data_IF_908297818557
#
_entry.id   IF_908297818557
#
_cell.length_a   1.000
_cell.length_b   1.000
_cell.length_c   1.000
_cell.angle_alpha   90.00
_cell.angle_beta   90.00
_cell.angle_gamma   90.00
#
_symmetry.space_group_name_H-M   'P 1'
#
loop_
_entity.id
_entity.type
_entity.pdbx_description
1 polymer ?
#
# COMPACT_ATOMS: atom_id res chain seq x y z
N UNK A 1 -4.21 8.03 2.83
CA UNK A 1 -4.38 8.49 4.15
C UNK A 1 -4.17 9.89 4.80
N UNK A 2 -2.80 10.23 4.28
CA UNK A 2 -1.95 11.79 4.65
C UNK A 2 -2.88 13.14 4.29
N UNK A 3 -2.60 12.37 2.70
CA UNK A 3 -3.21 13.69 2.05
C UNK A 3 -4.73 13.93 1.90
N UNK A 4 -5.49 13.08 2.41
CA UNK A 4 -6.92 13.11 2.66
C UNK A 4 -6.64 14.46 3.87
N UNK A 5 -6.06 14.42 5.12
CA UNK A 5 -5.81 15.74 6.46
C UNK A 5 -4.98 16.28 5.86
N UNK A 6 -4.47 16.44 4.60
CA UNK A 6 -4.07 17.83 4.09
C UNK A 6 -4.14 18.45 2.84
N UNK A 7 -5.37 18.16 2.53
CA UNK A 7 -5.74 18.06 1.04
C UNK A 7 -5.63 19.71 0.65
N UNK A 8 -5.64 20.51 1.63
CA UNK A 8 -6.16 21.83 1.43
C UNK A 8 -4.61 22.51 1.20
N UNK A 9 -3.51 21.89 1.82
CA UNK A 9 -2.00 22.56 1.21
C UNK A 9 -1.19 21.76 0.39
N UNK A 10 -1.93 20.50 -0.15
CA UNK A 10 -0.97 19.89 -0.93
C UNK A 10 -2.07 19.62 -2.20
N UNK A 11 -1.11 18.86 -3.59
CA UNK A 11 -1.96 18.70 -4.61
C UNK A 11 -1.22 16.78 -5.20
N UNK A 12 -1.83 16.13 -5.78
CA UNK A 12 -1.69 15.14 -5.99
C UNK A 12 -0.75 15.36 -7.31
N UNK A 13 0.58 14.33 -7.36
CA UNK A 13 1.15 14.36 -8.96
C UNK A 13 -0.08 13.29 -9.85
N UNK A 14 0.31 13.56 -11.34
CA UNK A 14 -0.64 12.26 -11.85
C UNK A 14 0.25 11.38 -12.54
N UNK A 15 -0.38 10.45 -12.89
CA UNK A 15 -0.20 9.23 -13.68
C UNK A 15 1.27 8.13 -12.65
N UNK A 16 1.40 8.85 -11.61
CA UNK A 16 2.39 7.94 -10.80
C UNK A 16 1.49 7.80 -9.44
N UNK A 17 2.01 6.52 -8.82
CA UNK A 17 1.47 6.00 -7.16
C UNK A 17 1.85 4.51 -7.23
N UNK A 18 1.77 4.57 -5.84
CA UNK A 18 1.38 2.90 -5.93
C UNK A 18 0.51 2.12 -5.66
N UNK A 19 0.03 0.94 -6.39
CA UNK A 19 -1.43 0.96 -6.73
C UNK A 19 -1.33 -1.20 -6.80
N UNK A 20 -2.20 -0.99 -6.80
CA UNK A 20 -2.50 -3.32 -6.57
C UNK A 20 -3.91 -3.24 -7.20
N UNK A 21 -4.45 -4.04 -8.75
CA UNK A 21 -5.48 -4.62 -9.19
C UNK A 21 -5.62 -5.34 -8.56
N UNK A 22 -5.00 -6.39 -7.79
CA UNK A 22 -5.55 -7.66 -6.87
C UNK A 22 -4.40 -7.37 -5.54
N UNK A 23 -4.00 -8.69 -5.61
CA UNK A 23 -3.06 -9.24 -4.94
C UNK A 23 -1.83 -8.17 -4.68
N UNK A 24 -1.40 -7.21 -3.28
CA UNK A 24 -0.42 -6.81 -3.50
C UNK A 24 0.79 -7.08 -2.60
N UNK A 25 0.59 -8.49 -2.20
CA UNK A 25 2.04 -9.07 -1.60
C UNK A 25 2.61 -8.51 -0.25
N UNK A 26 2.57 -7.51 0.05
CA UNK A 26 3.24 -6.94 0.77
C UNK A 26 2.57 -5.90 1.60
N UNK A 27 1.01 -5.61 1.91
CA UNK A 27 0.17 -5.39 2.27
C UNK A 27 -0.78 -6.40 3.48
N UNK A 28 -0.46 -7.12 4.58
CA UNK A 28 -0.86 -8.92 4.69
C UNK A 28 -1.55 -8.51 6.26
N UNK A 29 -2.82 -8.97 6.57
CA UNK A 29 -2.55 -9.50 8.06
C UNK A 29 -2.61 -11.00 8.37
N UNK A 30 -2.02 -10.77 9.11
CA UNK A 30 -1.59 -12.31 9.84
C UNK A 30 -2.21 -12.37 11.01
N UNK A 31 -2.86 -14.09 11.14
CA UNK A 31 -3.13 -14.46 12.36
C UNK A 31 -3.03 -15.79 13.09
N UNK A 32 -2.98 -16.19 14.10
CA UNK A 32 -2.49 -17.82 14.44
C UNK A 32 -4.51 -18.43 14.77
N UNK A 33 -5.28 -17.23 14.37
CA UNK A 33 -6.17 -17.87 14.46
C UNK A 33 -7.27 -17.35 13.18
N UNK A 34 -8.73 -18.11 13.43
CA UNK A 34 -9.38 -17.61 12.09
C UNK A 34 -10.05 -16.26 12.35
N UNK A 35 -10.38 -15.46 10.85
CA UNK A 35 -10.29 -14.62 10.78
C UNK A 35 -11.57 -13.44 11.95
N UNK A 36 -12.97 -14.50 11.23
CA UNK A 36 -13.82 -14.28 12.59
C UNK A 36 -13.75 -14.11 13.53
N UNK A 37 -12.58 -14.94 14.45
CA UNK A 37 -12.50 -15.14 15.57
C UNK A 37 -11.58 -13.71 16.44
N UNK A 38 -11.11 -13.40 15.47
CA UNK A 38 -10.68 -12.27 15.80
C UNK A 38 -10.96 -10.94 16.81
N UNK A 39 -10.14 -10.67 18.30
CA UNK A 39 -10.86 -9.98 18.83
C UNK A 39 -10.28 -8.52 19.30
N UNK A 40 -8.48 -8.82 18.52
CA UNK A 40 -7.51 -7.97 18.95
C UNK A 40 -6.52 -8.00 17.84
N UNK A 41 -5.82 -6.73 16.99
CA UNK A 41 -5.13 -6.74 16.20
C UNK A 41 -4.58 -5.45 16.39
N UNK A 42 -2.62 -5.92 16.47
CA UNK A 42 -1.88 -4.97 15.97
C UNK A 42 -1.49 -4.30 15.18
N UNK A 43 -1.05 -3.00 15.05
CA UNK A 43 -1.17 -2.30 13.94
C UNK A 43 0.22 -1.70 14.09
N UNK A 44 0.60 -1.40 12.99
CA UNK A 44 2.31 -0.89 12.63
C UNK A 44 1.98 0.92 12.83
N UNK A 45 2.90 1.59 13.41
CA UNK A 45 2.86 2.78 13.09
C UNK A 45 3.33 3.54 12.24
N UNK A 46 3.68 3.07 11.03
CA UNK A 46 4.73 3.77 9.92
C UNK A 46 3.71 3.42 8.87
N UNK A 47 2.61 2.78 9.16
CA UNK A 47 1.71 3.27 7.80
C UNK A 47 0.19 3.62 7.83
N UNK A 48 -0.15 5.12 8.01
CA UNK A 48 -1.46 5.57 8.42
C UNK A 48 -2.45 4.94 6.68
N UNK A 49 -2.12 4.65 6.11
CA UNK A 49 -2.82 4.03 4.77
C UNK A 49 -3.25 2.37 5.12
N UNK A 50 -2.51 1.83 5.14
CA UNK A 50 -2.83 0.15 5.52
C UNK A 50 -3.72 0.41 6.43
N UNK A 51 -3.59 0.90 7.72
CA UNK A 51 -3.96 0.72 9.09
C UNK A 51 -5.53 1.31 8.89
N UNK A 52 -5.98 2.09 7.95
CA UNK A 52 -7.22 2.51 7.66
C UNK A 52 -7.98 1.88 6.53
N UNK A 53 -6.98 1.40 5.65
CA UNK A 53 -8.01 0.60 4.93
C UNK A 53 -7.84 -0.86 5.51
N UNK A 54 -6.91 -1.83 6.27
CA UNK A 54 -7.48 -3.05 7.32
C UNK A 54 -9.04 -2.63 7.97
N UNK A 55 -9.20 -1.41 8.95
CA UNK A 55 -10.09 -0.69 9.87
C UNK A 55 -11.39 -1.04 8.69
N UNK A 56 -11.49 -0.19 7.54
CA UNK A 56 -12.39 -0.77 6.82
C UNK A 56 -12.78 -2.01 6.19
N UNK A 57 -12.47 -2.95 5.60
CA UNK A 57 -12.14 -4.35 5.19
C UNK A 57 -12.47 -4.77 6.43
N UNK A 58 -12.42 -4.77 7.53
CA UNK A 58 -12.95 -5.27 8.85
C UNK A 58 -14.06 -4.94 9.28
N UNK A 59 -14.70 -3.64 9.03
CA UNK A 59 -15.98 -3.02 9.16
C UNK A 59 -16.95 -3.46 8.17
N UNK A 60 -16.48 -3.78 6.77
CA UNK A 60 -17.45 -4.62 5.45
C UNK A 60 -17.69 -5.96 5.97
N UNK A 61 -16.59 -6.45 6.82
CA UNK A 61 -16.44 -8.10 6.94
C UNK A 61 -17.56 -8.25 8.86
N UNK A 62 -17.99 -7.08 9.50
CA UNK A 62 -18.72 -6.57 10.74
C UNK A 62 -17.81 -7.23 11.48
N UNK A 63 -16.42 -7.30 11.70
CA UNK A 63 -15.33 -7.97 12.90
C UNK A 63 -15.23 -5.76 13.21
N UNK A 64 -15.15 -5.81 14.42
CA UNK A 64 -14.82 -4.83 15.42
C UNK A 64 -13.91 -5.17 16.53
N UNK A 65 -12.81 -5.74 15.79
CA UNK A 65 -11.45 -6.18 17.00
C UNK A 65 -10.66 -4.65 17.75
N UNK A 66 -10.32 -4.86 19.22
CA UNK A 66 -9.34 -4.06 19.42
C UNK A 66 -8.03 -3.71 18.64
N UNK A 67 -7.88 -2.47 18.29
CA UNK A 67 -6.70 -1.81 18.09
C UNK A 67 -5.91 -1.48 18.17
N UNK A 68 -4.73 -2.25 18.56
CA UNK A 68 -3.38 -1.63 19.84
C UNK A 68 -1.97 -1.47 18.65
N UNK A 69 -1.80 0.17 18.43
CA UNK A 69 -0.31 0.46 17.81
C UNK A 69 0.69 -0.06 18.66
N UNK A 70 2.00 -1.02 17.88
CA UNK A 70 2.96 -1.11 18.39
C UNK A 70 4.36 -1.23 17.36
N UNK A 71 5.71 -1.75 17.62
CA UNK A 71 6.48 -1.88 17.01
C UNK A 71 6.20 -2.97 15.55
N UNK A 72 6.46 -3.37 14.85
CA UNK A 72 5.76 -3.68 13.50
C UNK A 72 6.95 -4.89 13.37
N UNK A 73 6.94 -5.92 14.72
CA UNK A 73 7.36 -7.15 14.47
C UNK A 73 6.49 -8.40 14.73
N UNK A 74 6.32 -9.25 13.97
CA UNK A 74 5.60 -10.14 14.02
C UNK A 74 5.31 -10.88 14.82
N UNK A 75 5.99 -11.57 15.89
CA UNK A 75 6.76 -12.31 16.85
C UNK A 75 5.64 -11.58 18.23
N UNK A 76 6.41 -10.65 18.23
CA UNK A 76 5.89 -9.41 19.47
C UNK A 76 4.46 -9.01 19.35
N UNK A 77 4.00 -9.12 18.33
CA UNK A 77 2.66 -8.54 18.04
C UNK A 77 2.05 -9.74 18.21
N UNK A 78 2.11 -10.64 17.52
CA UNK A 78 0.99 -12.18 18.06
C UNK A 78 1.52 -12.49 18.98
N UNK A 79 2.22 -12.11 20.16
CA UNK A 79 2.27 -12.43 21.68
C UNK A 79 1.15 -12.18 22.36
N UNK A 80 0.71 -10.34 21.88
CA UNK A 80 0.37 -9.51 22.22
C UNK A 80 -1.41 -9.79 22.39
N UNK A 81 -1.09 -9.85 20.29
CA UNK A 81 -3.00 -9.41 19.89
C UNK A 81 -3.04 -11.29 19.11
N UNK A 82 -3.85 -11.17 18.58
CA UNK A 82 -4.80 -12.46 18.31
C UNK A 82 -3.93 -12.03 16.79
N UNK A 83 -4.09 -11.22 15.92
CA UNK A 83 -3.64 -10.96 14.70
C UNK A 83 -2.39 -9.62 14.41
N UNK A 84 -2.18 -9.36 13.12
CA UNK A 84 -1.51 -7.99 13.53
C UNK A 84 -1.19 -7.36 12.04
N UNK A 85 -1.01 -6.43 11.67
CA UNK A 85 -1.32 -5.57 10.31
C UNK A 85 0.91 -5.48 10.04
N UNK A 86 1.18 -6.33 9.23
CA UNK A 86 2.52 -5.76 8.46
C UNK A 86 2.54 -5.49 7.20
N UNK A 87 3.73 -4.50 6.95
CA UNK A 87 3.85 -4.02 5.27
C UNK A 87 5.08 -3.95 5.09
N UNK A 88 5.02 -3.73 3.53
CA UNK A 88 6.40 -3.76 3.02
C UNK A 88 7.55 -4.78 2.97
N UNK A 89 8.69 -4.79 3.12
CA UNK A 89 9.86 -5.87 2.96
C UNK A 89 9.46 -7.08 4.43
N UNK A 90 8.63 -6.49 6.05
CA UNK A 90 8.42 -7.05 6.83
C UNK A 90 7.26 -8.27 6.55
N UNK A 91 5.87 -7.68 5.82
CA UNK A 91 5.22 -8.71 5.13
C UNK A 91 5.08 -9.52 4.25
N UNK A 92 6.64 -9.27 3.19
CA UNK A 92 7.48 -9.90 2.28
C UNK A 92 7.82 -11.33 3.32
N UNK A 93 8.73 -10.68 4.11
CA UNK A 93 9.67 -11.97 5.25
C UNK A 93 9.08 -12.81 5.92
N UNK A 94 7.46 -12.14 6.29
CA UNK A 94 7.17 -12.87 7.24
C UNK A 94 6.22 -13.69 6.51
N UNK A 95 5.49 -13.39 5.22
CA UNK A 95 4.40 -14.31 4.62
C UNK A 95 5.55 -14.83 3.93
N UNK A 96 6.82 -15.37 3.31
CA UNK A 96 7.34 -16.47 2.75
C UNK A 96 7.79 -17.28 4.17
N UNK A 97 8.34 -16.70 4.98
CA UNK A 97 8.49 -17.78 6.47
C UNK A 97 7.47 -18.42 7.06
N UNK A 98 6.14 -17.64 7.09
CA UNK A 98 4.63 -18.32 7.61
C UNK A 98 3.73 -17.75 6.83
N UNK A 99 3.58 -18.76 5.57
CA UNK A 99 2.55 -18.33 4.77
C UNK A 99 0.86 -18.86 5.40
N UNK A 100 1.00 -20.00 6.19
CA UNK A 100 -0.29 -20.54 7.02
C UNK A 100 -0.95 -18.93 7.61
N UNK A 101 -0.47 -18.32 7.96
CA UNK A 101 -0.85 -17.07 9.44
C UNK A 101 -0.61 -15.68 8.10
N UNK A 102 -0.99 -15.67 6.96
CA UNK A 102 -1.75 -14.85 6.28
C UNK A 102 -3.15 -15.05 6.10
N UNK A 103 -4.00 -14.33 6.49
CA UNK A 103 -5.29 -14.27 6.36
C UNK A 103 -5.94 -13.30 5.55
N UNK A 104 -5.67 -12.26 5.33
CA UNK A 104 -6.02 -11.50 4.20
C UNK A 104 -4.57 -10.69 3.19
N UNK A 105 -4.67 -10.65 1.96
CA UNK A 105 -4.21 -9.61 1.70
C UNK A 105 -4.78 -9.04 1.39
N UNK A 106 -4.59 -7.47 1.52
CA UNK A 106 -5.57 -5.93 1.33
C UNK A 106 -5.70 -5.53 0.48
N UNK A 107 -5.03 -5.53 -0.80
CA UNK A 107 -4.79 -5.28 -1.99
C UNK A 107 -6.07 -6.18 -2.65
N UNK A 108 -6.12 -7.46 -2.62
CA UNK A 108 -6.80 -8.08 -2.96
C UNK A 108 -8.17 -8.31 -2.53
N UNK A 109 -8.25 -7.79 -0.50
CA UNK A 109 -9.57 -8.22 -0.02
C UNK A 109 -10.51 -6.84 -0.86
N UNK A 110 -9.47 -5.69 -0.95
CA UNK A 110 -10.33 -4.75 -1.69
C UNK A 110 -10.83 -4.46 -2.73
N UNK A 111 -9.89 -5.45 -3.44
CA UNK A 111 -10.71 -5.72 -4.99
C UNK A 111 -12.00 -6.22 -4.71
N UNK A 112 -11.61 -7.09 -4.26
CA UNK A 112 -13.41 -8.19 -3.73
C UNK A 112 -14.21 -7.34 -3.33
N UNK A 113 -14.31 -6.34 -2.39
CA UNK A 113 -15.11 -5.83 -1.70
C UNK A 113 -15.87 -4.76 -2.39
N UNK A 114 -14.79 -4.06 -3.57
CA UNK A 114 -15.43 -3.25 -4.05
C UNK A 114 -15.40 -2.89 -5.75
N UNK A 115 -14.74 -4.32 -5.99
CA UNK A 115 -14.28 -4.26 -7.51
C UNK A 115 -12.95 -3.50 -8.15
N UNK A 116 -13.03 -2.62 -7.69
CA UNK A 116 -12.01 -0.95 -7.85
C UNK A 116 -10.24 -1.76 -7.65
N UNK A 117 -9.36 -1.12 -8.28
CA UNK A 117 -7.93 -0.92 -7.48
C UNK A 117 -7.61 -0.62 -6.47
N UNK A 118 -6.72 -0.85 -5.32
CA UNK A 118 -6.41 -0.64 -4.05
C UNK A 118 -5.42 0.70 -4.70
N UNK A 119 -4.96 2.15 -4.06
CA UNK A 119 -3.66 3.14 -4.34
C UNK A 119 -3.12 3.68 -3.30
N UNK A 120 -2.27 2.39 -2.50
CA UNK A 120 -1.89 2.97 -1.12
C UNK A 120 -0.95 4.00 -1.16
N UNK A 121 -0.05 4.50 -2.20
CA UNK A 121 0.43 5.55 -1.72
C UNK A 121 0.92 6.33 -3.22
N UNK A 122 0.59 7.74 -2.89
CA UNK A 122 0.51 8.25 -3.97
C UNK A 122 1.80 9.38 -3.83
N UNK A 123 1.85 10.07 -5.04
CA UNK A 123 3.14 11.65 -5.07
C UNK A 123 2.37 12.55 -5.03
N UNK A 124 2.94 13.02 -4.05
CA UNK A 124 2.05 14.97 -3.47
C UNK A 124 3.07 15.68 -3.51
N UNK A 125 2.39 17.37 -3.64
CA UNK A 125 3.43 18.24 -3.80
C UNK A 125 2.78 19.33 -2.83
N UNK A 126 3.30 20.24 -2.37
CA UNK A 126 3.04 21.24 -1.52
C UNK A 126 2.43 22.42 -2.73
N UNK A 127 1.25 23.37 -2.14
CA UNK A 127 0.90 24.56 -3.03
C UNK A 127 1.71 25.47 -3.46
N UNK A 128 2.56 25.44 -2.33
CA UNK A 128 3.38 26.61 -2.11
C UNK A 128 4.86 26.06 -3.01
N UNK A 129 4.85 24.99 -2.95
CA UNK A 129 6.30 24.91 -4.18
C UNK A 129 6.20 24.97 -5.29
N UNK A 130 7.26 25.58 -6.07
CA UNK A 130 7.57 25.89 -7.53
C UNK A 130 7.34 24.92 -8.33
N UNK A 131 6.34 25.37 -9.31
CA UNK A 131 5.92 24.24 -9.75
C UNK A 131 6.46 23.56 -11.50
N UNK A 132 7.75 24.32 -11.14
CA UNK A 132 8.55 23.88 -12.54
C UNK A 132 9.47 23.12 -12.05
N UNK A 133 9.95 22.91 -10.51
CA UNK A 133 10.75 21.93 -9.78
C UNK A 133 10.20 20.89 -9.75
N UNK A 134 8.80 20.77 -9.33
CA UNK A 134 7.82 19.76 -9.31
C UNK A 134 7.50 18.69 -10.45
N UNK A 135 7.24 19.69 -11.59
CA UNK A 135 7.38 18.94 -12.99
C UNK A 135 8.30 18.24 -13.91
N UNK A 136 9.70 19.15 -13.06
CA UNK A 136 11.27 18.14 -13.92
C UNK A 136 10.89 16.75 -12.48
N UNK A 137 11.00 17.29 -10.88
CA UNK A 137 10.96 15.95 -10.39
C UNK A 137 9.84 14.41 -11.01
N UNK A 138 8.72 15.49 -11.25
CA UNK A 138 7.99 13.91 -11.43
C UNK A 138 8.73 13.46 -12.84
N UNK A 139 8.96 14.35 -14.39
CA UNK A 139 9.89 14.14 -15.48
C UNK A 139 10.33 12.64 -15.28
N UNK A 140 11.45 13.32 -14.31
CA UNK A 140 12.72 12.29 -13.45
C UNK A 140 11.90 11.21 -12.97
N UNK A 141 11.28 11.39 -12.30
CA UNK A 141 10.41 9.75 -11.84
C UNK A 141 9.62 8.81 -13.23
N UNK A 142 8.54 9.41 -13.49
CA UNK A 142 8.08 9.38 -14.82
C UNK A 142 9.45 8.30 -15.73
N UNK A 143 10.25 8.82 -16.22
CA UNK A 143 11.77 8.57 -17.02
C UNK A 143 12.35 7.63 -16.51
N UNK A 144 12.12 7.69 -14.93
CA UNK A 144 12.82 6.33 -14.49
C UNK A 144 11.45 5.20 -14.95
N UNK A 145 10.27 5.14 -14.10
CA UNK A 145 9.37 4.15 -14.42
C UNK A 145 9.52 3.33 -15.59
N UNK A 146 9.74 4.57 -16.49
CA UNK A 146 9.56 3.92 -18.56
C UNK A 146 10.75 3.46 -18.62
N UNK A 147 11.70 3.51 -17.80
CA UNK A 147 13.25 3.06 -18.27
C UNK A 147 13.16 1.32 -17.59
N UNK A 148 12.77 1.45 -16.55
CA UNK A 148 11.86 0.27 -15.85
C UNK A 148 11.37 -0.96 -16.35
N UNK A 149 10.29 -0.22 -17.02
CA UNK A 149 9.53 -0.92 -17.50
C UNK A 149 9.51 -1.39 -19.20
N UNK A 150 10.83 -0.89 -19.96
CA UNK A 150 11.14 -0.54 -21.71
C UNK A 150 12.54 -1.24 -21.58
N UNK A 151 13.11 -1.69 -20.66
CA UNK A 151 14.58 -1.45 -20.75
C UNK A 151 14.30 -3.30 -19.50
N UNK A 152 14.97 -4.11 -20.38
CA UNK A 152 14.84 -5.79 -19.35
C UNK A 152 16.40 -5.52 -18.89
N UNK A 153 17.68 -4.83 -18.99
CA UNK A 153 18.48 -4.71 -18.39
C UNK A 153 18.46 -3.64 -16.99
N UNK A 154 18.02 -2.80 -17.27
CA UNK A 154 17.60 -2.47 -16.52
C UNK A 154 16.90 -2.39 -15.12
N UNK A 155 15.61 -3.48 -15.68
CA UNK A 155 14.95 -4.02 -14.75
C UNK A 155 15.47 -4.98 -14.19
N UNK A 156 16.71 -5.79 -14.29
CA UNK A 156 17.25 -6.77 -13.95
C UNK A 156 18.14 -5.94 -12.92
N UNK A 157 18.50 -5.08 -13.08
CA UNK A 157 19.82 -4.24 -12.60
C UNK A 157 18.47 -4.02 -11.12
N UNK A 158 17.81 -3.51 -11.52
CA UNK A 158 16.47 -2.76 -10.00
C UNK A 158 16.47 -3.61 -8.98
N UNK A 159 15.77 -4.42 -10.15
CA UNK A 159 15.78 -6.23 -9.11
C UNK A 159 16.85 -6.82 -8.01
N UNK A 160 18.04 -6.79 -9.05
CA UNK A 160 19.21 -7.30 -8.36
C UNK A 160 19.54 -6.50 -6.68
N UNK A 161 19.81 -4.96 -7.02
CA UNK A 161 19.67 -3.52 -5.80
C UNK A 161 18.46 -4.12 -5.64
N UNK A 162 17.69 -4.42 -5.28
CA UNK A 162 16.25 -4.42 -4.83
C UNK A 162 16.54 -5.70 -3.52
N UNK A 163 17.42 -6.76 -4.16
CA UNK A 163 17.09 -8.08 -3.24
C UNK A 163 18.33 -7.93 -2.53
N UNK A 164 19.14 -7.11 -2.95
CA UNK A 164 20.27 -6.62 -1.74
C UNK A 164 20.18 -5.82 -0.27
N UNK A 165 18.74 -4.51 -1.43
CA UNK A 165 18.27 -3.81 -0.11
C UNK A 165 17.06 -4.47 0.87
N UNK A 166 16.55 -5.10 0.28
CA UNK A 166 15.47 -5.53 1.19
C UNK A 166 15.71 -6.84 1.74
N UNK A 167 16.68 -7.80 1.31
CA UNK A 167 16.83 -9.02 1.65
C UNK A 167 16.21 -10.32 1.16
N UNK A 168 15.27 -9.62 0.24
CA UNK A 168 14.36 -10.71 -0.77
C UNK A 168 14.63 -11.42 -1.71
N UNK A 169 14.50 -12.70 -1.87
CA UNK A 169 14.89 -13.53 -3.39
C UNK A 169 14.92 -12.67 -4.65
N UNK A 170 15.54 -12.32 -5.93
CA UNK A 170 15.11 -11.88 -6.70
C UNK A 170 14.09 -12.28 -7.54
N UNK A 171 13.66 -13.56 -7.72
CA UNK A 171 12.62 -14.34 -8.03
C UNK A 171 11.48 -13.72 -7.42
N UNK A 172 11.41 -13.56 -5.68
CA UNK A 172 10.33 -12.97 -5.46
C UNK A 172 9.78 -11.44 -6.04
N UNK A 173 11.02 -10.63 -6.08
CA UNK A 173 10.75 -9.06 -6.34
C UNK A 173 10.02 -9.56 -7.99
N UNK A 174 10.72 -10.46 -9.11
CA UNK A 174 10.25 -9.78 -10.26
C UNK A 174 8.48 -10.03 -9.78
N UNK A 175 8.11 -11.29 -9.38
CA UNK A 175 6.71 -11.17 -8.70
C UNK A 175 6.03 -9.99 -7.86
N UNK A 176 6.57 -9.16 -7.29
CA UNK A 176 5.72 -8.50 -6.69
C UNK A 176 5.76 -6.90 -7.44
N UNK A 177 7.23 -6.49 -8.18
CA UNK A 177 7.10 -5.80 -9.18
C UNK A 177 6.02 -6.26 -10.54
N UNK A 178 5.33 -6.91 -10.27
CA UNK A 178 4.38 -7.38 -11.37
C UNK A 178 2.73 -7.35 -10.84
N UNK A 179 2.61 -7.17 -8.85
CA UNK A 179 1.90 -7.44 -8.23
C UNK A 179 1.51 -5.69 -7.87
N UNK A 180 2.54 -5.26 -7.86
CA UNK A 180 2.92 -3.48 -7.67
C UNK A 180 2.83 -2.69 -8.68
N UNK A 181 1.58 -1.80 -9.03
CA UNK A 181 2.10 -1.01 -9.84
C UNK A 181 2.51 0.47 -9.64
N UNK A 182 3.58 1.16 -10.70
CA UNK A 182 3.81 2.14 -10.12
C UNK A 182 2.84 3.27 -11.15
N UNK A 183 2.19 3.28 -11.71
CA UNK A 183 1.26 3.91 -12.49
C UNK A 183 0.10 4.13 -12.17
N UNK A 184 -0.79 5.51 -12.84
CA UNK A 184 -2.36 5.44 -12.05
C UNK A 184 -2.95 6.14 -13.60
N UNK A 185 -4.00 5.25 -13.60
CA UNK A 185 -4.81 5.34 -14.85
C UNK A 185 -6.18 5.70 -14.46
N UNK A 186 -7.33 6.02 -15.19
CA UNK A 186 -8.58 6.37 -14.50
C UNK A 186 -9.52 5.63 -13.42
N UNK A 187 -9.00 3.72 -14.01
CA UNK A 187 -9.36 3.24 -13.01
C UNK A 187 -8.79 3.21 -11.77
N UNK A 188 -7.49 3.23 -11.69
CA UNK A 188 -6.88 3.52 -10.28
C UNK A 188 -6.94 4.72 -9.63
N UNK A 189 -7.46 5.51 -9.72
CA UNK A 189 -8.12 7.10 -9.81
C UNK A 189 -9.40 7.28 -9.63
N UNK A 190 -10.32 5.61 -10.14
CA UNK A 190 -12.02 5.66 -9.48
C UNK A 190 -11.47 4.88 -7.84
N UNK A 191 -10.38 4.33 -7.86
CA UNK A 191 -10.30 3.51 -6.29
C UNK A 191 -9.73 4.06 -5.36
N UNK A 192 -8.58 5.19 -5.89
CA UNK A 192 -8.43 6.46 -4.84
C UNK A 192 -9.42 6.94 -3.96
N UNK A 193 -10.30 7.78 -5.46
CA UNK A 193 -11.58 8.46 -4.92
C UNK A 193 -12.15 7.76 -3.99
N UNK A 194 -12.19 6.24 -4.13
CA UNK A 194 -13.51 5.36 -3.13
C UNK A 194 -12.88 5.36 -2.15
N UNK A 195 -11.66 4.86 -1.98
CA UNK A 195 -11.01 4.77 -0.22
C UNK A 195 -10.80 6.14 -0.12
N UNK A 196 -10.23 7.67 -0.17
CA UNK A 196 -10.62 8.80 0.52
C UNK A 196 -11.62 8.91 0.63
N UNK A 197 -12.72 8.57 0.11
CA UNK A 197 -14.55 8.84 0.74
C UNK A 197 -14.02 7.98 1.91
N UNK A 198 -14.31 6.66 1.32
CA UNK A 198 -15.05 5.56 2.62
C UNK A 198 -14.25 5.15 3.68
N UNK A 199 -12.83 4.85 3.02
CA UNK A 199 -12.02 4.67 4.37
C UNK A 199 -10.97 5.99 5.10
N UNK A 200 -11.27 7.35 4.68
CA UNK A 200 -10.48 8.39 4.89
C UNK A 200 -11.40 9.20 5.31
N UNK A 201 -13.23 9.42 5.38
CA UNK A 201 -13.81 10.71 5.28
C UNK A 201 -13.89 11.51 4.72
N UNK A 202 -12.86 11.65 3.23
CA UNK A 202 -13.08 12.92 2.77
C UNK A 202 -14.26 13.09 1.14
N UNK A 203 -14.74 14.29 1.59
CA UNK A 203 -15.47 14.71 0.57
C UNK A 203 -15.28 14.98 -0.61
N UNK A 204 -14.14 16.06 -0.62
CA UNK A 204 -13.84 16.47 -1.69
C UNK A 204 -13.26 15.91 -2.90
N UNK A 205 -13.57 15.60 -4.02
CA UNK A 205 -12.18 15.79 -4.80
C UNK A 205 -11.01 15.76 -4.76
N UNK A 206 -10.01 14.93 -4.89
CA UNK A 206 -8.65 15.24 -5.01
C UNK A 206 -8.15 16.08 -5.96
N UNK A 207 -7.33 16.89 -5.36
CA UNK A 207 -6.76 18.14 -6.21
C UNK A 207 -5.48 17.33 -7.39
N UNK A 208 -5.61 17.73 -8.55
CA UNK A 208 -4.20 17.21 -8.88
C UNK A 208 -3.97 18.16 -9.30
N UNK A 209 -2.00 18.30 -9.74
CA UNK A 209 -1.07 19.61 -10.05
C UNK A 209 -1.02 19.74 -11.13
N UNK A 210 -1.88 19.68 -12.26
CA UNK A 210 -2.11 19.56 -13.78
C UNK A 210 -2.92 18.97 -14.26
#
# INVERSE_FOLDING_TARGET
ADYAKNQENLFLLPEIAISSRGEVGSVLLFSKIPLKEISSVGLPSDSATSVKLLKFLLGERKLSPEYIEMGPDLDTMLEKCDSCLLIGDRALDASRKFPDLVKLDLGLEWKRVTGKPMVFGVFAARRDSSIDKIKSAHKALRDQLKKFEEDDNHRKEVIKVSSVKSSQPEKRLETYFGEVINRVDPEDMSGLRLFLKSACGMESEPSLAW
#
